data_IF_279449550170
#
_entry.id   IF_279449550170
#
_cell.length_a   1.000
_cell.length_b   1.000
_cell.length_c   1.000
_cell.angle_alpha   90.00
_cell.angle_beta   90.00
_cell.angle_gamma   90.00
#
_symmetry.space_group_name_H-M   'P 1'
#
loop_
_entity.id
_entity.type
_entity.pdbx_description
1 polymer ?
#
# COMPACT_ATOMS: atom_id res chain seq x y z
N UNK A 1 21.32 -53.14 15.96
CA UNK A 1 22.44 -51.98 15.78
C UNK A 1 21.77 -51.65 14.30
N UNK A 2 20.92 -51.03 14.14
CA UNK A 2 20.56 -49.83 13.00
C UNK A 2 19.93 -48.80 13.00
N UNK A 3 20.43 -47.79 12.50
CA UNK A 3 20.71 -46.11 13.17
C UNK A 3 19.34 -45.57 12.91
N UNK A 4 18.72 -45.28 14.01
CA UNK A 4 17.92 -44.35 14.21
C UNK A 4 18.31 -42.79 13.47
N UNK A 5 17.79 -42.83 12.57
CA UNK A 5 17.97 -41.17 11.29
C UNK A 5 16.81 -40.70 11.52
N UNK A 6 17.40 -39.72 12.48
CA UNK A 6 16.16 -38.87 13.31
C UNK A 6 16.38 -37.39 12.22
N UNK A 7 15.96 -36.92 11.43
CA UNK A 7 16.06 -36.25 10.19
C UNK A 7 14.72 -34.78 10.90
N UNK A 8 15.89 -33.59 11.70
CA UNK A 8 15.43 -32.90 12.24
C UNK A 8 15.32 -31.97 11.51
N UNK A 9 13.72 -31.77 11.00
CA UNK A 9 13.31 -30.76 9.74
C UNK A 9 13.05 -29.08 10.75
N UNK A 10 14.32 -28.59 10.77
CA UNK A 10 14.72 -27.34 10.79
C UNK A 10 13.80 -26.19 10.24
N UNK A 11 12.24 -26.51 10.66
CA UNK A 11 11.56 -24.88 10.03
C UNK A 11 11.94 -23.68 10.60
N UNK A 12 12.41 -22.89 9.87
CA UNK A 12 12.59 -21.84 9.45
C UNK A 12 11.70 -21.04 9.39
N UNK A 13 10.91 -20.69 10.70
CA UNK A 13 9.64 -19.69 10.51
C UNK A 13 10.22 -18.71 10.64
N UNK A 14 10.51 -17.77 9.14
CA UNK A 14 10.68 -16.58 8.67
C UNK A 14 9.70 -15.90 9.42
N UNK A 15 10.29 -14.93 10.49
CA UNK A 15 9.91 -13.97 11.06
C UNK A 15 9.47 -13.02 10.31
N UNK A 16 8.16 -13.19 9.80
CA UNK A 16 8.04 -11.47 9.14
C UNK A 16 8.17 -10.05 10.05
N UNK A 17 9.16 -9.90 9.89
CA UNK A 17 9.38 -8.14 9.99
C UNK A 17 8.21 -7.31 9.31
N UNK A 18 7.14 -6.75 9.88
CA UNK A 18 6.51 -5.86 9.52
C UNK A 18 7.26 -4.65 9.00
N UNK A 19 7.49 -4.41 7.99
CA UNK A 19 8.08 -3.01 7.14
C UNK A 19 7.01 -1.96 8.02
N UNK A 20 7.20 -1.21 8.87
CA UNK A 20 7.09 0.35 8.91
C UNK A 20 7.84 1.06 8.21
N UNK A 21 7.20 2.03 7.39
CA UNK A 21 7.66 3.07 6.42
C UNK A 21 7.40 4.47 7.13
N UNK A 22 8.87 4.96 7.94
CA UNK A 22 8.95 6.05 8.66
C UNK A 22 10.24 7.23 8.07
N UNK A 23 9.83 8.47 8.25
CA UNK A 23 8.60 8.89 9.57
C UNK A 23 7.86 9.10 8.69
N UNK A 24 6.18 8.87 9.06
CA UNK A 24 5.26 9.81 8.82
C UNK A 24 4.75 11.16 9.49
N UNK A 25 4.56 12.32 9.05
CA UNK A 25 4.17 13.49 9.72
C UNK A 25 2.55 13.35 9.47
N UNK A 26 1.68 13.30 10.54
CA UNK A 26 -0.04 12.98 10.44
C UNK A 26 -0.32 14.55 10.92
N UNK A 27 0.54 15.39 11.55
CA UNK A 27 -0.28 16.46 12.13
C UNK A 27 -0.70 17.05 11.80
N UNK A 28 -1.68 17.91 12.33
CA UNK A 28 -2.26 19.29 11.46
C UNK A 28 -1.83 20.34 11.97
N UNK A 29 -1.51 20.93 11.21
CA UNK A 29 -0.80 22.54 11.52
C UNK A 29 -1.98 23.31 12.16
N UNK A 30 -3.16 23.87 12.10
CA UNK A 30 -4.39 24.31 12.20
C UNK A 30 -5.74 23.49 12.86
N UNK A 31 -6.41 24.32 13.73
CA UNK A 31 -7.28 23.21 13.89
C UNK A 31 -8.85 23.45 12.75
N UNK A 32 -9.28 22.68 12.75
CA UNK A 32 -10.63 22.63 11.88
C UNK A 32 -11.87 22.63 12.72
N UNK A 33 -12.59 24.08 12.79
CA UNK A 33 -13.63 24.29 13.14
C UNK A 33 -14.93 24.04 12.19
N UNK A 34 -15.55 22.34 12.43
CA UNK A 34 -16.72 21.76 11.31
C UNK A 34 -17.62 21.49 12.10
N UNK A 35 -19.01 21.64 10.97
CA UNK A 35 -20.54 21.43 11.45
C UNK A 35 -21.08 19.85 11.46
N UNK A 36 -21.55 19.31 12.07
CA UNK A 36 -22.47 18.34 11.63
C UNK A 36 -23.15 18.57 10.98
N UNK A 37 -23.37 17.55 10.09
CA UNK A 37 -24.72 17.53 8.73
C UNK A 37 -26.02 17.28 9.69
N UNK A 38 -27.29 17.24 9.37
CA UNK A 38 -28.68 17.01 9.78
C UNK A 38 -28.71 15.42 10.48
N UNK A 39 -27.70 14.48 9.69
CA UNK A 39 -27.21 12.85 10.23
C UNK A 39 -26.69 12.93 11.72
N UNK A 40 -26.27 14.23 12.07
CA UNK A 40 -24.84 14.14 12.90
C UNK A 40 -23.24 13.49 12.12
N UNK A 41 -23.30 13.56 10.87
CA UNK A 41 -21.81 13.35 10.64
C UNK A 41 -21.21 14.47 10.47
N UNK A 42 -19.90 14.38 10.81
CA UNK A 42 -18.77 15.34 10.67
C UNK A 42 -17.84 14.81 9.67
N UNK A 43 -18.11 15.62 8.83
CA UNK A 43 -16.95 15.25 7.26
C UNK A 43 -15.90 16.44 7.71
N UNK A 44 -14.63 16.05 7.38
CA UNK A 44 -13.38 16.29 6.82
C UNK A 44 -12.96 15.95 5.81
N UNK A 45 -12.52 16.96 4.85
CA UNK A 45 -11.79 16.46 3.27
C UNK A 45 -10.43 16.57 3.57
N UNK A 46 -9.71 17.01 4.36
CA UNK A 46 -8.70 17.31 4.59
C UNK A 46 -7.37 16.70 4.72
N UNK A 47 -7.18 15.53 3.77
CA UNK A 47 -6.25 14.35 4.19
C UNK A 47 -4.76 15.11 3.77
N UNK A 48 -3.88 15.53 5.35
CA UNK A 48 -2.52 15.44 4.70
C UNK A 48 -1.80 15.08 5.56
N UNK A 49 -0.69 14.05 4.96
CA UNK A 49 0.32 13.65 5.45
C UNK A 49 1.59 13.92 4.74
N UNK A 50 2.62 13.12 5.27
CA UNK A 50 4.03 13.16 4.78
C UNK A 50 4.82 12.37 4.96
N UNK A 51 5.29 11.16 4.11
CA UNK A 51 5.82 10.12 4.47
C UNK A 51 7.43 10.08 3.45
N UNK A 52 8.51 9.48 3.73
CA UNK A 52 9.18 8.99 2.98
C UNK A 52 9.30 8.03 2.11
N UNK A 53 9.41 7.80 1.51
CA UNK A 53 9.16 6.70 -0.35
C UNK A 53 10.28 5.63 -0.59
N UNK A 54 11.69 6.42 0.23
CA UNK A 54 12.90 5.58 -0.22
C UNK A 54 12.91 4.46 0.27
N UNK A 55 12.33 3.31 1.33
CA UNK A 55 11.85 2.45 1.78
C UNK A 55 11.29 1.59 0.31
N UNK A 56 9.69 2.07 0.23
CA UNK A 56 9.16 2.17 -1.27
C UNK A 56 9.80 1.33 -2.42
N UNK A 57 10.41 2.50 -2.93
CA UNK A 57 11.72 2.15 -3.67
C UNK A 57 12.73 0.83 -3.57
N UNK A 58 13.23 1.13 -2.73
CA UNK A 58 14.20 0.06 -2.20
C UNK A 58 13.27 -1.67 -2.93
N UNK A 59 12.28 -1.44 -1.90
CA UNK A 59 11.66 -3.09 -2.41
C UNK A 59 11.27 -2.79 -3.90
N UNK A 60 10.74 -1.95 -4.31
CA UNK A 60 10.44 -2.32 -5.98
C UNK A 60 11.35 -2.12 -6.64
N UNK A 61 12.48 -1.56 -6.74
CA UNK A 61 13.80 -1.81 -7.48
C UNK A 61 15.42 -1.70 -7.50
N UNK A 62 15.27 -2.51 -6.03
CA UNK A 62 16.36 -2.27 -5.33
C UNK A 62 17.46 -1.07 -5.14
N UNK A 63 16.80 -0.12 -5.31
CA UNK A 63 17.35 1.54 -5.26
C UNK A 63 16.42 2.19 -4.74
N UNK A 64 16.95 3.11 -3.47
CA UNK A 64 15.97 3.86 -2.69
C UNK A 64 16.36 5.18 -3.20
N UNK A 65 17.20 5.52 -4.15
CA UNK A 65 17.68 6.98 -5.12
C UNK A 65 17.20 7.32 -5.59
N UNK A 66 16.24 6.05 -6.53
CA UNK A 66 14.85 6.44 -7.38
C UNK A 66 13.38 7.01 -7.30
N UNK A 67 13.34 7.86 -6.16
CA UNK A 67 12.53 8.01 -5.31
C UNK A 67 12.49 9.64 -5.93
N UNK A 68 13.51 10.42 -6.15
CA UNK A 68 13.46 11.41 -6.17
C UNK A 68 12.70 12.04 -7.54
N UNK A 69 11.73 13.26 -7.56
CA UNK A 69 10.94 13.59 -8.81
C UNK A 69 9.69 12.93 -9.24
N UNK A 70 9.52 11.76 -8.77
CA UNK A 70 8.73 10.63 -9.11
C UNK A 70 7.41 11.01 -8.72
N UNK A 71 6.59 10.96 -9.87
CA UNK A 71 5.17 10.82 -9.27
C UNK A 71 4.44 9.76 -9.21
N UNK A 72 3.76 9.59 -7.96
CA UNK A 72 2.84 8.52 -7.16
C UNK A 72 1.32 8.83 -7.19
N UNK A 73 1.14 7.57 -7.94
CA UNK A 73 -0.74 6.95 -7.20
C UNK A 73 -0.61 6.49 -6.08
N UNK A 74 -2.09 7.54 -5.17
CA UNK A 74 -2.30 7.13 -3.74
C UNK A 74 -4.06 7.27 -4.03
N UNK A 75 -4.14 6.52 -3.35
CA UNK A 75 -5.33 6.37 -2.96
C UNK A 75 -6.31 5.56 -1.79
N UNK A 76 -7.00 5.92 -0.67
CA UNK A 76 -7.23 5.06 0.15
C UNK A 76 -9.10 4.72 0.23
N UNK A 77 -9.37 3.35 0.82
CA UNK A 77 -10.45 2.93 0.50
C UNK A 77 -10.96 3.60 1.85
N UNK A 78 -12.38 3.21 1.89
CA UNK A 78 -13.37 3.51 2.71
C UNK A 78 -12.80 2.67 4.68
N UNK A 79 -11.62 1.88 4.50
CA UNK A 79 -11.45 0.68 5.94
C UNK A 79 -10.62 1.03 6.16
N UNK A 80 -9.68 2.93 5.34
CA UNK A 80 -8.82 3.33 5.92
C UNK A 80 -7.13 3.08 5.49
N UNK A 81 -7.14 2.21 4.30
CA UNK A 81 -6.10 1.51 3.85
C UNK A 81 -5.88 2.32 2.37
N UNK A 82 -4.13 2.70 2.36
CA UNK A 82 -3.69 3.69 1.31
C UNK A 82 -2.81 2.22 0.35
N UNK A 83 -3.63 2.58 -1.15
CA UNK A 83 -2.57 1.80 -2.21
C UNK A 83 -1.69 2.97 -2.78
N UNK A 84 -0.51 2.35 -2.74
CA UNK A 84 0.21 3.09 -3.89
C UNK A 84 0.55 2.53 -4.66
N UNK A 85 1.11 3.25 -5.63
CA UNK A 85 1.85 2.60 -7.13
C UNK A 85 2.58 3.77 -8.18
N UNK A 86 3.15 3.93 -8.99
CA UNK A 86 3.81 4.06 -9.38
C UNK A 86 3.97 3.89 -11.16
N UNK A 87 4.51 4.70 -11.87
CA UNK A 87 4.74 4.34 -13.36
C UNK A 87 6.00 3.40 -13.09
N UNK A 88 5.95 2.65 -13.52
CA UNK A 88 7.36 1.22 -13.96
C UNK A 88 7.42 0.51 -12.74
N UNK A 89 6.17 0.58 -11.75
CA UNK A 89 5.96 0.02 -10.48
C UNK A 89 5.18 -1.77 -10.85
N UNK A 90 6.16 -3.18 -10.51
CA UNK A 90 5.50 -4.12 -10.61
C UNK A 90 4.73 -4.41 -9.51
N UNK A 91 4.51 -3.51 -8.30
CA UNK A 91 3.60 -4.01 -7.46
C UNK A 91 2.59 -2.66 -6.83
N UNK A 92 1.44 -2.63 -6.18
CA UNK A 92 0.70 -1.93 -5.59
C UNK A 92 1.25 -2.24 -4.00
N UNK A 93 1.35 -1.27 -3.41
CA UNK A 93 1.50 -1.29 -2.12
C UNK A 93 0.76 -0.71 -1.09
N UNK A 94 0.38 -1.69 -0.31
CA UNK A 94 -1.18 -1.60 0.62
C UNK A 94 -0.31 -0.93 1.64
N UNK A 95 -0.56 0.05 2.85
CA UNK A 95 -0.11 0.92 3.46
C UNK A 95 -1.50 0.96 4.59
N UNK A 96 -1.46 1.00 5.71
CA UNK A 96 -2.45 1.13 7.03
C UNK A 96 -1.62 2.44 7.83
N UNK A 97 -1.96 2.87 8.51
CA UNK A 97 -1.65 4.10 9.36
C UNK A 97 -1.34 3.48 10.34
N UNK A 98 0.32 3.89 11.37
CA UNK A 98 0.73 3.34 12.41
C UNK A 98 1.23 4.52 12.97
N UNK A 99 2.07 4.19 14.23
CA UNK A 99 2.50 5.20 15.67
C UNK A 99 3.54 5.84 14.53
N UNK A 100 3.42 6.86 14.09
CA UNK A 100 4.76 7.30 13.40
C UNK A 100 4.69 7.31 12.24
N UNK A 101 4.43 6.89 11.59
CA UNK A 101 4.78 5.96 10.04
C UNK A 101 3.34 5.06 9.61
N UNK A 102 3.60 4.45 8.88
CA UNK A 102 2.81 3.93 7.32
C UNK A 102 3.31 2.41 7.91
N UNK A 103 2.69 1.30 8.48
CA UNK A 103 2.36 -0.36 8.16
C UNK A 103 2.32 -0.84 6.80
N UNK A 104 3.58 -1.23 6.07
CA UNK A 104 2.91 -1.80 4.87
C UNK A 104 2.67 -3.26 5.30
N UNK A 105 1.03 -3.22 4.80
CA UNK A 105 0.45 -4.59 4.77
C UNK A 105 0.57 -5.56 4.12
N UNK A 106 0.25 -5.02 2.71
CA UNK A 106 0.42 -5.92 1.59
C UNK A 106 1.30 -5.46 0.26
N UNK A 107 2.10 -6.94 -0.27
CA UNK A 107 2.56 -5.81 -1.44
C UNK A 107 1.68 -6.37 -2.53
N UNK A 108 0.83 -6.48 -3.17
CA UNK A 108 0.13 -6.53 -4.67
C UNK A 108 0.42 -6.59 -6.60
N UNK A 109 1.35 -7.92 -6.72
CA UNK A 109 1.94 -7.52 -8.08
C UNK A 109 0.99 -7.48 -9.01
N UNK A 110 0.75 -6.44 -9.65
CA UNK A 110 0.32 -6.04 -10.88
C UNK A 110 0.63 -6.85 -11.64
N UNK A 111 -0.34 -8.08 -12.36
CA UNK A 111 0.17 -8.68 -13.56
C UNK A 111 0.52 -8.72 -14.92
N UNK A 112 1.27 -7.41 -14.96
CA UNK A 112 1.85 -6.87 -16.28
C UNK A 112 3.40 -6.20 -15.54
N UNK A 113 4.14 -6.56 -16.53
CA UNK A 113 5.33 -6.27 -16.36
C UNK A 113 5.40 -4.43 -16.63
N UNK A 114 6.14 -4.02 -15.33
CA UNK A 114 6.42 -2.18 -15.62
C UNK A 114 5.29 -1.10 -16.57
N UNK A 115 4.37 -1.04 -15.76
CA UNK A 115 3.31 -0.99 -16.39
C UNK A 115 3.30 1.12 -16.23
N UNK A 116 3.52 1.58 -17.93
CA UNK A 116 3.74 2.92 -18.20
C UNK A 116 3.07 3.73 -17.31
N UNK A 117 1.53 3.44 -17.83
CA UNK A 117 0.28 4.17 -17.40
C UNK A 117 -0.57 3.34 -16.02
N UNK A 118 -0.63 4.40 -15.42
CA UNK A 118 -1.16 4.15 -14.09
C UNK A 118 -2.88 4.85 -13.33
N UNK A 119 -3.80 4.57 -13.26
CA UNK A 119 -4.38 5.10 -12.46
C UNK A 119 -5.34 4.21 -11.74
N UNK A 120 -5.76 4.04 -10.51
CA UNK A 120 -6.48 4.08 -9.22
C UNK A 120 -8.06 4.93 -9.57
N UNK A 121 -9.43 3.87 -9.37
CA UNK A 121 -10.65 4.45 -9.07
C UNK A 121 -11.25 3.82 -7.80
N UNK A 122 -11.92 4.44 -7.09
CA UNK A 122 -12.95 3.82 -6.08
C UNK A 122 -14.04 2.95 -6.96
N UNK A 123 -14.26 1.73 -6.31
CA UNK A 123 -15.28 0.75 -7.14
C UNK A 123 -15.52 0.15 -5.26
N UNK A 124 -15.97 0.52 -4.38
CA UNK A 124 -16.26 -0.04 -2.83
C UNK A 124 -17.43 -1.32 -3.46
N UNK A 125 -16.36 -2.86 -2.74
CA UNK A 125 -15.80 -2.58 -1.78
C UNK A 125 -14.15 -2.35 -2.20
N UNK A 126 -13.42 -2.11 -3.40
CA UNK A 126 -12.55 -2.54 -4.26
C UNK A 126 -11.43 -1.23 -5.09
N UNK A 127 -10.92 -1.14 -4.86
CA UNK A 127 -9.72 -0.06 -5.77
C UNK A 127 -9.85 -1.01 -6.90
N UNK A 128 -10.55 -0.13 -8.08
CA UNK A 128 -9.97 -0.49 -9.21
C UNK A 128 -8.53 -0.03 -9.74
N UNK A 129 -7.40 -0.65 -10.09
CA UNK A 129 -6.40 -0.29 -10.82
C UNK A 129 -6.30 -0.40 -11.73
N UNK A 130 -6.33 0.86 -12.84
CA UNK A 130 -6.08 0.88 -14.58
C UNK A 130 -4.76 0.58 -15.00
N UNK A 131 -4.45 -0.20 -15.81
CA UNK A 131 -3.20 -0.07 -16.55
C UNK A 131 -3.45 0.42 -18.00
N UNK A 132 -2.22 0.76 -18.95
CA UNK A 132 -2.46 0.23 -20.07
C UNK A 132 -3.28 -0.49 -20.93
N UNK A 133 -3.30 -1.99 -20.41
CA UNK A 133 -3.87 -2.90 -21.02
C UNK A 133 -4.74 -3.51 -20.70
N UNK A 134 -5.02 -3.12 -19.26
CA UNK A 134 -6.24 -4.20 -18.32
C UNK A 134 -6.54 -3.01 -17.14
N UNK A 135 -7.62 -3.76 -16.73
CA UNK A 135 -8.07 -2.96 -15.33
C UNK A 135 -8.05 -4.17 -14.23
N UNK A 136 -7.83 -4.50 -12.86
CA UNK A 136 -7.73 -5.17 -11.94
C UNK A 136 -8.44 -4.39 -10.72
N UNK A 137 -9.59 -5.45 -10.01
CA UNK A 137 -9.93 -5.29 -8.61
C UNK A 137 -8.92 -5.54 -7.68
N UNK A 138 -8.64 -4.71 -6.64
CA UNK A 138 -7.93 -4.86 -5.62
C UNK A 138 -8.43 -4.23 -4.38
N UNK A 139 -7.85 -5.17 -3.34
CA UNK A 139 -8.48 -4.65 -2.04
C UNK A 139 -7.17 -4.99 -0.97
N UNK A 140 -6.87 -4.57 0.37
CA UNK A 140 -6.33 -4.99 1.40
C UNK A 140 -5.79 -6.45 1.80
N UNK A 141 -7.07 -7.64 1.57
CA UNK A 141 -6.57 -9.08 1.48
C UNK A 141 -5.58 -9.25 -0.40
N UNK A 142 -5.80 -8.49 -1.44
CA UNK A 142 -4.80 -8.81 -2.20
C UNK A 142 -5.71 -8.51 -3.88
N UNK A 143 -5.29 -9.41 -5.21
CA UNK A 143 -6.14 -9.15 -6.26
C UNK A 143 -7.07 -10.36 -6.47
N UNK A 144 -8.46 -9.41 -5.89
CA UNK A 144 -9.63 -10.16 -6.15
C UNK A 144 -10.02 -10.81 -7.56
N UNK A 145 -9.53 -9.90 -9.03
CA UNK A 145 -10.30 -10.45 -10.13
C UNK A 145 -9.88 -9.17 -11.24
N UNK A 146 -9.85 -9.43 -12.38
CA UNK A 146 -9.37 -8.51 -13.53
C UNK A 146 -10.69 -8.28 -14.25
N UNK A 147 -11.41 -6.84 -14.18
CA UNK A 147 -11.96 -5.88 -14.27
C UNK A 147 -12.22 -6.72 -15.62
N UNK A 148 -13.76 -6.43 -15.65
CA UNK A 148 -14.22 -6.48 -17.79
C UNK A 148 -14.16 -5.14 -18.46
#
# INVERSE_FOLDING_TARGET
>A
MKNLLFIIFLIFTACSSDVVIKPAKFAFPVESVLKTNLQGTLEEQRYSFSINLKEIYQLEFSDSSAAAGKEIRLIRDEAGYYYLTAKDFNNVYVLFPAESGFMLTKKIIIPEANPTKVAFNQKSPYIELITEKNKFLINHLGLAERAK
#
